data_IF_620429916142
#
_entry.id   IF_620429916142
#
_cell.length_a   1.000
_cell.length_b   1.000
_cell.length_c   1.000
_cell.angle_alpha   90.00
_cell.angle_beta   90.00
_cell.angle_gamma   90.00
#
_symmetry.space_group_name_H-M   'P 1'
#
loop_
_entity.id
_entity.type
_entity.pdbx_description
1 polymer ?
#
# COMPACT_ATOMS: atom_id res chain seq x y z
N UNK A 1 27.08 5.39 37.02
CA UNK A 1 25.70 5.34 36.08
C UNK A 1 25.84 6.42 35.15
N UNK A 2 26.06 6.11 33.36
CA UNK A 2 26.03 7.34 32.33
C UNK A 2 25.17 7.55 32.29
N UNK A 3 24.81 8.64 32.22
CA UNK A 3 23.53 9.75 31.63
C UNK A 3 23.93 10.08 30.15
N UNK A 4 22.81 9.22 29.66
CA UNK A 4 22.58 9.65 28.04
C UNK A 4 21.98 10.63 27.85
N UNK A 5 23.20 12.32 27.72
CA UNK A 5 21.92 13.04 27.16
C UNK A 5 22.18 13.27 25.74
N UNK A 6 20.65 13.30 25.05
CA UNK A 6 20.52 13.08 23.94
C UNK A 6 20.66 14.99 23.86
N UNK A 7 20.87 15.00 22.39
CA UNK A 7 20.40 16.51 22.00
C UNK A 7 19.25 16.90 21.74
N UNK A 8 19.17 18.22 21.89
CA UNK A 8 17.75 18.32 21.74
C UNK A 8 17.17 17.97 19.95
N UNK A 9 18.30 18.26 19.47
CA UNK A 9 18.05 17.68 17.94
C UNK A 9 17.68 16.38 17.54
N UNK A 10 18.46 15.78 18.15
CA UNK A 10 18.10 14.41 17.70
C UNK A 10 16.74 13.88 18.70
N UNK A 11 16.59 14.66 19.36
CA UNK A 11 14.85 14.44 20.28
C UNK A 11 13.85 14.89 19.05
N UNK A 12 13.97 16.03 18.74
CA UNK A 12 13.24 16.61 17.65
C UNK A 12 13.59 15.68 16.35
N UNK A 13 14.17 15.25 15.53
CA UNK A 13 14.42 13.87 14.62
C UNK A 13 13.80 12.58 14.72
N UNK A 14 13.76 12.16 15.87
CA UNK A 14 13.30 11.07 16.36
C UNK A 14 11.37 10.94 16.66
N UNK A 15 11.19 12.74 17.46
CA UNK A 15 9.87 12.74 17.21
C UNK A 15 9.29 13.27 15.87
N UNK A 16 9.69 13.80 14.92
CA UNK A 16 9.54 13.72 13.61
C UNK A 16 9.19 12.50 13.10
N UNK A 17 9.99 11.67 12.97
CA UNK A 17 10.16 9.99 12.56
C UNK A 17 8.65 9.58 13.08
N UNK A 18 8.56 9.62 14.30
CA UNK A 18 7.57 8.63 14.47
C UNK A 18 6.32 9.58 14.14
N UNK A 19 6.42 10.87 14.23
CA UNK A 19 4.82 11.57 13.41
C UNK A 19 4.95 10.79 12.29
N UNK A 20 5.68 10.89 11.11
CA UNK A 20 5.52 10.83 9.96
C UNK A 20 5.03 9.05 9.67
N UNK A 21 5.66 8.36 10.85
CA UNK A 21 5.66 6.95 10.72
C UNK A 21 3.84 6.69 11.13
N UNK A 22 3.68 7.21 11.87
CA UNK A 22 1.77 7.32 12.47
C UNK A 22 1.01 7.84 11.42
N UNK A 23 1.25 8.93 10.28
CA UNK A 23 0.72 9.76 9.38
C UNK A 23 0.66 8.26 8.16
N UNK A 24 2.21 7.48 8.09
CA UNK A 24 2.07 7.61 6.76
C UNK A 24 0.82 6.05 6.95
N UNK A 25 1.21 5.00 7.83
CA UNK A 25 0.31 3.88 8.61
C UNK A 25 -1.16 4.16 8.17
N UNK A 26 -1.49 5.69 8.75
CA UNK A 26 -2.67 6.02 8.72
C UNK A 26 -3.56 6.25 6.95
N UNK A 27 -2.34 6.62 6.63
CA UNK A 27 -2.56 7.26 4.72
C UNK A 27 -2.52 5.74 4.42
N UNK A 28 -1.78 4.78 4.61
CA UNK A 28 -1.72 3.40 4.11
C UNK A 28 -2.93 2.41 4.58
N UNK A 29 -3.72 3.11 5.76
CA UNK A 29 -4.53 2.20 6.08
C UNK A 29 -6.46 3.06 5.27
N UNK A 30 -6.01 3.95 5.01
CA UNK A 30 -7.26 4.86 4.27
C UNK A 30 -7.54 4.63 2.29
N UNK A 31 -6.13 4.47 2.17
CA UNK A 31 -5.98 4.24 0.97
C UNK A 31 -6.49 2.73 0.68
N UNK A 32 -5.88 1.90 1.67
CA UNK A 32 -6.23 0.37 1.35
C UNK A 32 -7.81 0.29 1.52
N UNK A 33 -8.68 0.95 2.77
CA UNK A 33 -10.25 0.61 2.82
C UNK A 33 -10.76 0.97 1.29
N UNK A 34 -10.13 2.69 0.66
CA UNK A 34 -10.72 2.78 -0.52
C UNK A 34 -10.50 2.16 -1.54
N UNK A 35 -9.86 1.97 -1.70
CA UNK A 35 -9.25 1.05 -2.95
C UNK A 35 -10.03 -0.35 -2.85
N UNK A 36 -10.44 -0.21 -4.21
CA UNK A 36 -11.69 -1.25 -4.43
C UNK A 36 -10.79 -2.75 -4.53
N UNK A 37 -11.63 -3.67 -3.86
CA UNK A 37 -11.00 -5.04 -4.02
C UNK A 37 -11.43 -5.60 -5.38
N UNK A 38 -10.46 -5.99 -6.57
CA UNK A 38 -10.51 -6.36 -7.76
C UNK A 38 -11.87 -7.35 -7.80
N UNK A 39 -13.07 -7.25 -7.89
CA UNK A 39 -14.43 -8.14 -7.82
C UNK A 39 -14.15 -8.33 -9.10
N UNK A 40 -14.84 -7.33 -10.33
CA UNK A 40 -15.22 -6.85 -11.25
C UNK A 40 -14.37 -7.22 -12.29
N UNK A 41 -13.16 -7.29 -12.49
CA UNK A 41 -12.56 -8.22 -13.42
C UNK A 41 -11.68 -9.42 -12.97
N UNK A 42 -12.65 -10.57 -13.35
CA UNK A 42 -12.15 -11.99 -13.04
C UNK A 42 -11.25 -11.84 -13.85
N UNK A 43 -9.96 -12.54 -13.51
CA UNK A 43 -9.07 -13.21 -14.19
C UNK A 43 -9.23 -13.86 -15.93
N UNK A 44 -8.33 -14.04 -16.52
CA UNK A 44 -8.90 -14.72 -17.77
C UNK A 44 -8.69 -16.30 -17.23
N UNK A 45 -10.35 -16.60 -17.77
CA UNK A 45 -10.90 -18.16 -18.05
C UNK A 45 -10.04 -18.52 -17.77
N UNK A 46 -9.50 -20.33 -17.23
CA UNK A 46 -8.54 -21.09 -17.64
C UNK A 46 -8.78 -22.00 -17.07
N UNK A 47 -10.34 -22.69 -17.44
CA UNK A 47 -11.05 -23.65 -17.58
C UNK A 47 -10.39 -24.66 -18.84
N UNK A 48 -10.05 -25.79 -18.25
CA UNK A 48 -9.90 -26.92 -18.92
C UNK A 48 -11.43 -27.18 -20.08
N UNK A 49 -11.10 -27.23 -21.37
CA UNK A 49 -12.36 -28.19 -21.94
C UNK A 49 -12.57 -29.52 -21.41
N UNK A 50 -11.61 -30.06 -20.55
CA UNK A 50 -12.23 -31.42 -20.38
C UNK A 50 -12.51 -31.67 -18.85
N UNK A 51 -12.92 -30.07 -18.36
CA UNK A 51 -13.33 -29.72 -16.94
C UNK A 51 -12.81 -30.05 -15.81
N UNK A 52 -11.03 -30.42 -16.25
CA UNK A 52 -10.34 -30.87 -15.24
C UNK A 52 -9.62 -29.79 -14.68
N UNK A 53 -9.12 -30.00 -13.02
CA UNK A 53 -8.17 -28.56 -12.98
C UNK A 53 -7.66 -28.45 -14.01
N UNK A 54 -6.79 -27.29 -13.81
CA UNK A 54 -5.81 -26.95 -14.40
C UNK A 54 -4.29 -26.85 -14.05
N UNK A 55 -3.51 -27.68 -15.12
CA UNK A 55 -2.05 -27.87 -15.11
C UNK A 55 -1.73 -26.58 -14.44
N UNK A 56 -1.24 -26.78 -13.52
CA UNK A 56 0.48 -25.72 -12.71
C UNK A 56 1.58 -24.76 -13.50
N UNK A 57 1.85 -24.37 -14.24
CA UNK A 57 2.40 -23.78 -15.18
C UNK A 57 2.99 -22.14 -14.11
N UNK A 58 2.41 -21.95 -12.62
CA UNK A 58 3.35 -21.42 -12.12
C UNK A 58 2.71 -21.15 -10.40
N UNK A 59 1.68 -20.49 -10.83
CA UNK A 59 0.19 -19.82 -9.56
C UNK A 59 -0.54 -20.89 -9.94
N UNK A 60 -0.92 -21.22 -8.03
CA UNK A 60 -2.17 -21.69 -7.86
C UNK A 60 -3.24 -21.01 -8.22
N UNK A 61 -4.41 -21.96 -8.99
CA UNK A 61 -5.44 -21.41 -9.81
C UNK A 61 -6.30 -21.56 -8.47
N UNK A 62 -7.39 -20.41 -8.96
CA UNK A 62 -8.80 -20.06 -7.60
C UNK A 62 -10.16 -20.47 -8.47
N UNK A 63 -10.73 -21.44 -7.19
CA UNK A 63 -12.90 -21.46 -8.07
C UNK A 63 -13.08 -20.63 -7.47
N UNK A 64 -13.94 -19.85 -8.26
CA UNK A 64 -14.76 -18.80 -8.52
C UNK A 64 -16.34 -19.09 -9.02
N UNK A 65 -17.56 -19.42 -8.63
CA UNK A 65 -18.49 -19.30 -8.97
C UNK A 65 -18.41 -21.01 -10.24
N UNK A 66 -17.86 -22.07 -9.74
CA UNK A 66 -17.57 -23.24 -10.53
C UNK A 66 -16.56 -23.39 -11.74
N UNK A 67 -16.14 -21.50 -11.44
CA UNK A 67 -14.90 -21.78 -12.49
C UNK A 67 -13.66 -21.44 -12.10
N UNK A 68 -12.61 -22.07 -13.31
CA UNK A 68 -11.59 -21.53 -12.74
C UNK A 68 -10.71 -20.72 -13.35
N UNK A 69 -9.64 -19.89 -12.52
CA UNK A 69 -9.12 -18.46 -12.82
C UNK A 69 -7.76 -18.33 -12.66
N UNK A 70 -6.80 -17.78 -13.34
CA UNK A 70 -5.32 -17.68 -13.02
C UNK A 70 -5.51 -17.19 -11.68
N UNK A 71 -4.42 -17.90 -11.16
CA UNK A 71 -4.33 -17.50 -9.41
C UNK A 71 -3.76 -15.27 -9.59
N UNK A 72 -4.53 -14.70 -9.13
CA UNK A 72 -4.52 -13.12 -9.06
C UNK A 72 -3.21 -12.97 -8.56
N UNK A 73 -2.12 -12.83 -8.85
CA UNK A 73 -0.90 -11.71 -7.99
C UNK A 73 -1.70 -10.38 -8.29
N UNK A 74 -2.01 -9.46 -7.19
CA UNK A 74 -1.81 -7.77 -7.46
C UNK A 74 -3.27 -7.81 -6.87
N UNK A 75 -4.03 -7.75 -5.94
CA UNK A 75 -5.34 -7.08 -5.37
C UNK A 75 -4.40 -5.48 -5.11
N UNK A 76 -4.29 -5.04 -5.77
CA UNK A 76 -3.66 -3.56 -5.45
C UNK A 76 -3.83 -3.14 -3.83
N UNK A 77 -4.77 -3.26 -3.50
CA UNK A 77 -4.82 -2.82 -1.51
C UNK A 77 -4.21 -3.84 -1.04
N UNK A 78 -3.46 -5.18 -1.58
CA UNK A 78 -2.34 -5.87 -1.05
C UNK A 78 -0.65 -5.07 -0.97
N UNK A 79 -0.89 -4.74 -2.52
CA UNK A 79 -0.06 -4.27 -2.96
C UNK A 79 0.74 -2.84 -2.86
N UNK A 80 -0.60 -2.47 -2.14
CA UNK A 80 -0.25 -0.81 -1.36
C UNK A 80 0.42 -1.19 -0.39
N UNK A 81 1.35 0.12 0.14
CA UNK A 81 2.18 0.03 1.96
C UNK A 81 3.17 0.95 1.48
N UNK A 82 4.08 1.12 2.90
CA UNK A 82 4.78 2.61 2.86
C UNK A 82 6.47 1.99 3.07
N UNK A 83 7.15 2.40 2.40
CA UNK A 83 8.78 2.17 3.06
C UNK A 83 9.32 3.29 3.44
N UNK A 84 10.31 3.10 4.40
CA UNK A 84 11.29 3.99 5.00
C UNK A 84 12.40 4.55 4.08
N UNK A 85 12.18 5.63 3.21
CA UNK A 85 13.91 5.55 2.12
C UNK A 85 14.84 6.31 2.50
N UNK A 86 14.54 7.17 3.76
CA UNK A 86 15.41 8.22 4.38
C UNK A 86 14.96 8.38 6.00
N UNK A 87 16.22 9.39 6.84
CA UNK A 87 15.34 9.83 7.67
C UNK A 87 14.46 11.10 6.94
N UNK A 88 13.34 11.03 8.38
CA UNK A 88 12.20 12.12 7.67
C UNK A 88 11.91 11.55 6.41
N UNK A 89 11.65 10.90 5.33
CA UNK A 89 11.29 10.36 4.12
C UNK A 89 10.69 8.83 4.14
N UNK A 90 9.71 9.02 4.19
CA UNK A 90 8.38 8.04 3.91
C UNK A 90 7.68 7.93 2.47
N UNK A 91 7.97 6.83 1.42
CA UNK A 91 7.54 6.38 0.05
C UNK A 91 6.26 5.45 0.69
N UNK A 92 5.00 6.38 0.06
CA UNK A 92 3.60 5.13 0.42
C UNK A 92 3.50 5.00 -1.47
N UNK A 93 3.27 4.11 -1.74
CA UNK A 93 3.17 3.38 -2.89
C UNK A 93 2.75 1.42 -3.47
N UNK A 94 3.13 1.20 -4.33
CA UNK A 94 2.83 -0.07 -4.69
C UNK A 94 4.38 -0.50 -4.61
N UNK A 95 4.41 -1.29 -3.26
CA UNK A 95 5.26 -2.30 -3.06
C UNK A 95 5.89 -3.38 -4.33
N UNK A 96 7.48 -2.87 -4.42
CA UNK A 96 8.17 -4.03 -5.52
C UNK A 96 7.74 -5.34 -5.05
N UNK A 97 7.77 -6.50 -5.56
CA UNK A 97 7.63 -7.98 -6.35
C UNK A 97 7.33 -8.50 -7.33
N UNK A 98 6.82 -9.53 -7.04
CA UNK A 98 6.47 -10.72 -8.28
C UNK A 98 4.72 -10.35 -9.05
N UNK A 99 4.35 -9.53 -7.96
CA UNK A 99 2.86 -9.19 -8.45
C UNK A 99 2.49 -7.58 -8.83
N UNK A 100 3.85 -6.83 -9.09
CA UNK A 100 3.90 -5.49 -8.63
C UNK A 100 3.07 -4.79 -10.50
N UNK A 101 3.56 -5.23 -11.33
CA UNK A 101 3.09 -4.83 -12.59
C UNK A 101 1.94 -4.37 -12.90
N UNK A 102 0.65 -5.19 -12.41
CA UNK A 102 -0.11 -4.76 -12.72
C UNK A 102 -0.93 -3.96 -11.39
N UNK A 103 -0.26 -3.98 -10.60
CA UNK A 103 -0.28 -3.02 -9.91
C UNK A 103 -0.15 -1.56 -9.96
N UNK A 104 0.90 -1.64 -10.63
CA UNK A 104 1.52 -0.28 -11.12
C UNK A 104 0.94 0.09 -11.81
N UNK A 105 0.52 -0.57 -13.23
CA UNK A 105 -0.46 -0.46 -14.12
C UNK A 105 -1.64 0.20 -14.31
N UNK A 106 -2.34 -0.04 -13.02
CA UNK A 106 -3.26 -0.03 -12.77
C UNK A 106 -3.17 1.59 -11.33
N UNK A 107 -2.72 1.53 -10.79
CA UNK A 107 -2.21 2.95 -10.06
C UNK A 107 -1.91 4.28 -10.80
N UNK A 108 -0.57 3.94 -11.69
CA UNK A 108 -0.04 4.79 -12.66
C UNK A 108 0.05 5.22 -14.26
N UNK A 109 -0.91 3.70 -14.56
CA UNK A 109 -1.12 3.85 -16.23
C UNK A 109 -0.51 2.92 -17.02
N UNK A 110 -0.56 2.68 -18.14
CA UNK A 110 0.86 3.17 -19.16
C UNK A 110 0.14 3.80 -20.39
N UNK A 111 1.14 3.69 -21.20
CA UNK A 111 0.85 4.49 -22.54
C UNK A 111 -0.30 4.63 -23.39
N UNK A 112 -1.46 3.64 -23.28
CA UNK A 112 -2.49 3.59 -23.68
C UNK A 112 -4.18 3.38 -22.47
N UNK A 113 -3.31 2.91 -21.12
CA UNK A 113 -4.18 2.88 -20.04
C UNK A 113 -4.37 4.12 -19.40
N UNK A 114 -5.15 4.89 -19.00
CA UNK A 114 -5.07 6.14 -17.96
C UNK A 114 -5.05 5.47 -16.72
N UNK A 115 -4.33 6.03 -15.90
CA UNK A 115 -4.14 6.32 -14.22
C UNK A 115 -4.98 5.57 -13.45
N UNK A 116 -5.44 5.07 -12.55
CA UNK A 116 -6.48 5.49 -11.70
C UNK A 116 -5.62 5.08 -10.42
N UNK A 117 -5.24 6.82 -9.95
CA UNK A 117 -4.75 6.75 -8.76
C UNK A 117 -5.29 6.67 -7.58
N UNK A 118 -5.28 5.40 -7.05
CA UNK A 118 -5.87 5.42 -5.11
C UNK A 118 -4.87 6.09 -4.39
N UNK A 119 -3.65 5.67 -4.30
CA UNK A 119 -2.61 6.27 -3.47
C UNK A 119 -2.61 7.65 -3.68
N UNK A 120 -2.67 8.44 -4.80
CA UNK A 120 -2.79 10.06 -4.71
C UNK A 120 -3.91 10.34 -4.04
N UNK A 121 -4.93 10.00 -4.65
CA UNK A 121 -6.34 10.41 -4.55
C UNK A 121 -6.64 10.39 -2.86
N UNK A 122 -5.97 8.67 -2.27
CA UNK A 122 -6.35 9.13 -0.79
C UNK A 122 -5.68 9.85 0.06
N UNK A 123 -4.07 10.17 -0.25
CA UNK A 123 -3.82 11.12 -0.10
C UNK A 123 -4.51 12.72 0.01
N UNK A 124 -4.87 12.98 -1.14
CA UNK A 124 -5.29 14.20 -1.20
C UNK A 124 -6.76 14.41 -0.26
N UNK A 125 -7.66 13.16 -0.47
CA UNK A 125 -8.85 12.92 0.11
C UNK A 125 -8.49 12.90 1.93
N UNK A 126 -7.20 12.66 2.61
CA UNK A 126 -6.80 12.60 3.82
C UNK A 126 -6.01 13.28 4.60
N UNK A 127 -5.74 14.38 3.69
CA UNK A 127 -4.62 15.03 4.06
C UNK A 127 -4.83 15.97 5.01
N UNK A 128 -6.10 16.75 5.41
CA UNK A 128 -6.02 17.49 6.72
C UNK A 128 -6.43 16.31 7.86
N UNK A 129 -6.62 15.05 7.84
CA UNK A 129 -6.77 14.19 8.85
C UNK A 129 -5.75 13.66 8.91
N UNK A 130 -4.43 13.56 8.41
CA UNK A 130 -3.28 13.62 8.16
C UNK A 130 -2.30 14.50 8.64
N UNK A 131 -2.51 15.63 8.47
CA UNK A 131 -1.75 16.67 9.55
C UNK A 131 -2.43 17.01 10.97
N UNK A 132 -3.36 16.58 11.66
CA UNK A 132 -4.28 16.42 12.37
C UNK A 132 -3.41 15.88 13.27
N UNK A 133 -3.39 14.55 12.70
CA UNK A 133 -2.51 13.39 13.45
C UNK A 133 -1.10 13.72 13.57
N UNK A 134 -0.53 14.00 12.26
CA UNK A 134 1.28 14.73 12.95
C UNK A 134 1.43 15.44 13.86
N UNK A 135 0.73 16.72 13.80
CA UNK A 135 0.82 17.42 15.06
C UNK A 135 0.54 17.10 16.19
N UNK A 136 -0.81 15.78 16.59
CA UNK A 136 -0.64 15.16 17.54
C UNK A 136 0.23 13.92 17.89
N UNK A 137 0.71 13.45 17.14
CA UNK A 137 1.59 12.64 17.49
C UNK A 137 2.95 13.81 17.80
N UNK A 138 3.61 14.31 17.16
CA UNK A 138 4.64 15.39 17.02
C UNK A 138 4.65 16.01 18.46
N UNK A 139 3.53 16.84 18.92
CA UNK A 139 3.07 17.30 20.73
C UNK A 139 3.45 15.78 21.57
N UNK A 140 2.77 14.83 20.99
CA UNK A 140 3.19 13.71 21.78
C UNK A 140 4.22 13.29 22.40
N UNK A 141 5.13 12.80 21.61
CA UNK A 141 6.52 12.72 21.12
C UNK A 141 7.30 14.12 21.81
N UNK A 142 7.00 14.86 21.86
CA UNK A 142 7.76 16.19 22.47
C UNK A 142 7.13 16.48 23.90
N UNK A 143 6.20 16.34 24.26
CA UNK A 143 5.51 16.34 25.13
C UNK A 143 5.63 17.98 25.59
N UNK A 144 4.72 18.72 24.56
CA UNK A 144 4.30 19.79 24.45
C UNK A 144 2.59 19.84 23.81
#
# INVERSE_FOLDING_TARGET
MAEFKFSNDFIMEQAINFALLEVTVFLEQKIRENTPRDKNRLPDNINRKDGLAPIRKGRNPVIIGGNWYEGVTGNLKRSIGHEKLGDMIYQLGVKKGPATEYARAQEYGYAHIPERSFVRKGIEDNLEQAKNIFEKALKQYLKI
#
